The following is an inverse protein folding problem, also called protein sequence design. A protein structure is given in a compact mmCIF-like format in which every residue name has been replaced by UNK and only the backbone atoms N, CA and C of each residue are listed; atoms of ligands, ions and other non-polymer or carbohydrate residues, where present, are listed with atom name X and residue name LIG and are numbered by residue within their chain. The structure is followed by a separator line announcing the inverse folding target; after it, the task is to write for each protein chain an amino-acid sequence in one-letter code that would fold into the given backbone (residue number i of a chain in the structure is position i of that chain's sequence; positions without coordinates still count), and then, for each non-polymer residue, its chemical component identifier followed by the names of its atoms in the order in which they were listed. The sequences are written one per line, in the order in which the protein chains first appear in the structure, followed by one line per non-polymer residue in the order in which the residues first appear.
data_IF_516468529562
#
_entry.id   IF_516468529562
#
_cell.length_a   1.000
_cell.length_b   1.000
_cell.length_c   1.000
_cell.angle_alpha   90.00
_cell.angle_beta   90.00
_cell.angle_gamma   90.00
#
_symmetry.space_group_name_H-M   'P 1'
#
loop_
_entity.id
_entity.type
_entity.pdbx_description
1 polymer ?
#
# COMPACT_ATOMS: atom_id res chain seq x y z
N UNK A 1 9.36 -50.02 28.06
CA UNK A 1 8.14 -49.10 27.46
C UNK A 1 8.96 -48.45 26.64
N UNK A 2 8.90 -48.24 25.49
CA UNK A 2 9.99 -48.04 24.58
C UNK A 2 9.42 -46.45 23.82
N UNK A 3 10.69 -45.72 24.08
CA UNK A 3 10.19 -44.30 23.34
C UNK A 3 10.13 -44.21 21.95
N UNK A 4 9.13 -43.67 21.06
CA UNK A 4 8.67 -43.79 19.99
C UNK A 4 9.31 -42.21 19.40
N UNK A 5 10.47 -42.53 18.75
CA UNK A 5 11.03 -41.33 17.82
C UNK A 5 10.22 -41.03 16.46
N UNK A 6 9.36 -39.79 16.95
CA UNK A 6 8.73 -39.04 15.05
C UNK A 6 9.54 -39.13 14.78
N UNK A 7 9.94 -39.90 13.89
CA UNK A 7 10.42 -39.05 12.79
C UNK A 7 10.12 -37.59 11.77
N UNK A 8 10.72 -36.83 11.67
CA UNK A 8 10.30 -35.40 11.02
C UNK A 8 10.33 -35.94 9.69
N UNK A 9 8.80 -35.96 9.00
CA UNK A 9 8.38 -36.10 7.74
C UNK A 9 8.57 -34.95 7.06
N UNK A 10 9.65 -34.13 6.51
CA UNK A 10 9.92 -32.96 5.44
C UNK A 10 11.04 -33.83 4.48
N UNK A 11 10.35 -34.17 3.41
CA UNK A 11 11.36 -34.21 2.22
C UNK A 11 12.40 -33.32 2.22
N UNK A 12 13.38 -34.23 2.38
CA UNK A 12 14.93 -33.18 1.94
C UNK A 12 14.79 -33.24 0.52
N UNK A 13 14.66 -32.00 0.17
CA UNK A 13 14.90 -31.62 -1.08
C UNK A 13 16.76 -31.75 -1.47
N UNK A 14 16.74 -32.27 -2.07
CA UNK A 14 18.27 -31.77 -2.81
C UNK A 14 18.70 -30.88 -3.38
N UNK A 15 19.02 -29.70 -2.67
CA UNK A 15 19.28 -28.20 -3.23
C UNK A 15 20.60 -28.52 -4.06
N UNK A 16 19.77 -27.89 -5.36
CA UNK A 16 20.92 -28.55 -6.14
C UNK A 16 22.05 -27.99 -6.34
N UNK A 17 23.53 -28.35 -6.23
CA UNK A 17 25.15 -27.45 -6.17
C UNK A 17 24.72 -26.12 -6.69
N UNK A 18 25.23 -25.17 -5.36
CA UNK A 18 25.02 -23.94 -6.15
C UNK A 18 26.35 -24.10 -7.19
N UNK A 19 26.05 -23.49 -8.34
CA UNK A 19 27.12 -23.18 -9.53
C UNK A 19 27.60 -21.81 -8.34
N UNK A 20 29.24 -21.91 -8.34
CA UNK A 20 30.29 -21.29 -7.80
C UNK A 20 30.23 -19.99 -8.77
N UNK A 21 29.25 -19.13 -8.19
CA UNK A 21 29.01 -17.92 -8.93
C UNK A 21 30.63 -17.17 -8.66
N UNK A 22 31.01 -16.56 -9.49
CA UNK A 22 32.26 -15.69 -9.83
C UNK A 22 31.99 -14.27 -9.19
N UNK A 23 32.74 -13.87 -8.47
CA UNK A 23 32.48 -12.36 -8.22
C UNK A 23 32.47 -11.52 -9.17
N UNK A 24 31.95 -10.50 -9.69
CA UNK A 24 32.16 -9.32 -10.55
C UNK A 24 33.01 -8.80 -9.96
N UNK A 25 33.75 -8.33 -11.13
CA UNK A 25 34.98 -7.06 -10.88
C UNK A 25 34.23 -5.71 -9.99
N UNK A 26 33.40 -5.02 -10.19
CA UNK A 26 32.40 -4.30 -9.47
C UNK A 26 32.06 -5.06 -8.11
N UNK A 27 31.51 -5.87 -7.71
CA UNK A 27 31.25 -6.65 -6.64
C UNK A 27 32.62 -6.50 -5.67
N UNK A 28 33.83 -7.00 -6.45
CA UNK A 28 35.16 -6.98 -5.47
C UNK A 28 35.34 -5.34 -5.54
N UNK A 29 35.16 -4.67 -5.84
CA UNK A 29 35.59 -3.23 -5.70
C UNK A 29 34.50 -2.33 -4.72
N UNK A 30 33.86 -2.95 -4.70
CA UNK A 30 32.51 -2.60 -3.63
C UNK A 30 33.15 -3.10 -2.32
N UNK A 31 32.99 -4.74 -2.55
CA UNK A 31 33.75 -5.40 -1.35
C UNK A 31 35.25 -4.91 -0.57
N UNK A 32 35.78 -3.86 -1.63
CA UNK A 32 36.90 -3.52 -0.62
C UNK A 32 36.92 -2.35 -0.36
N UNK A 33 35.91 -1.22 -0.89
CA UNK A 33 34.84 -0.24 -0.04
C UNK A 33 33.99 -0.36 0.75
N UNK A 34 33.64 -1.27 1.05
CA UNK A 34 32.50 -1.64 2.42
C UNK A 34 33.50 -1.90 3.30
N UNK A 35 35.10 -2.67 3.02
CA UNK A 35 35.49 -3.50 3.85
C UNK A 35 36.83 -2.18 4.90
N UNK A 36 36.75 -1.82 3.97
CA UNK A 36 37.57 -0.21 4.38
C UNK A 36 36.18 0.42 5.38
N UNK A 37 35.08 0.49 4.90
CA UNK A 37 33.98 1.86 5.52
C UNK A 37 33.92 0.82 6.49
N UNK A 38 33.42 -0.18 6.64
CA UNK A 38 32.75 -1.33 7.90
C UNK A 38 34.39 -1.66 8.73
N UNK A 39 35.06 -1.90 8.58
CA UNK A 39 36.24 -2.48 9.59
C UNK A 39 36.50 -3.90 9.38
N UNK A 40 35.40 -4.62 8.78
CA UNK A 40 35.53 -6.10 8.20
C UNK A 40 36.67 -6.47 7.14
N UNK A 41 36.61 -7.50 7.32
CA UNK A 41 37.80 -8.26 6.37
C UNK A 41 37.07 -8.31 5.24
N UNK A 42 37.61 -8.56 3.85
CA UNK A 42 37.53 -8.35 2.68
C UNK A 42 36.66 -9.29 2.42
N UNK A 43 36.84 -10.88 3.02
CA UNK A 43 35.85 -12.15 2.69
C UNK A 43 34.78 -12.02 2.80
N UNK A 44 34.22 -11.29 4.51
CA UNK A 44 33.09 -10.82 4.67
C UNK A 44 32.08 -10.14 4.28
N UNK A 45 32.78 -9.15 3.53
CA UNK A 45 32.25 -7.99 2.94
C UNK A 45 31.61 -8.51 1.18
N UNK A 46 32.81 -9.59 0.63
CA UNK A 46 31.86 -9.94 -0.56
C UNK A 46 31.28 -10.94 -0.48
N UNK A 47 30.75 -11.76 0.58
CA UNK A 47 29.81 -12.75 1.02
C UNK A 47 29.04 -11.74 0.98
N UNK A 48 28.50 -10.83 1.71
CA UNK A 48 27.09 -9.54 1.87
C UNK A 48 27.04 -9.16 0.15
N UNK A 49 28.24 -8.63 -0.74
CA UNK A 49 28.10 -8.23 -1.85
C UNK A 49 27.28 -9.30 -2.73
N UNK A 50 27.86 -10.48 -2.54
CA UNK A 50 27.41 -11.64 -3.47
C UNK A 50 25.72 -12.31 -2.65
N UNK A 51 25.56 -11.91 -1.27
CA UNK A 51 24.47 -12.43 -1.09
C UNK A 51 23.10 -12.22 -2.23
N UNK A 52 22.11 -13.13 -2.69
CA UNK A 52 21.25 -13.20 -3.22
C UNK A 52 20.19 -12.00 -3.07
N UNK A 53 20.39 -11.76 -1.51
CA UNK A 53 19.27 -10.47 -0.87
C UNK A 53 19.45 -9.41 -1.22
N UNK A 54 20.78 -9.05 -1.75
CA UNK A 54 22.10 -7.78 -1.85
C UNK A 54 21.83 -7.90 -3.78
N UNK A 55 21.47 -8.05 -4.33
CA UNK A 55 21.77 -8.46 -6.10
C UNK A 55 21.02 -7.01 -6.81
N UNK A 56 20.00 -6.68 -6.00
CA UNK A 56 18.93 -5.57 -6.66
C UNK A 56 17.53 -6.18 -6.96
N UNK A 57 16.72 -6.34 -6.64
CA UNK A 57 15.40 -6.54 -7.06
C UNK A 57 14.36 -5.76 -8.00
N UNK A 58 14.33 -4.09 -7.43
CA UNK A 58 13.60 -3.41 -7.90
C UNK A 58 14.59 -2.52 -9.04
N UNK A 59 16.13 -2.72 -8.94
CA UNK A 59 16.47 -2.17 -9.74
C UNK A 59 18.24 -2.77 -9.84
N UNK A 60 19.24 -1.89 -10.10
CA UNK A 60 20.83 -2.06 -10.82
C UNK A 60 20.86 -2.24 -8.75
N UNK A 61 22.05 -3.03 -8.41
CA UNK A 61 22.57 -3.06 -7.04
C UNK A 61 23.02 -2.19 -6.38
N UNK A 62 22.70 -1.44 -5.27
CA UNK A 62 23.33 -0.22 -5.19
C UNK A 62 24.67 -0.13 -4.70
N UNK A 63 25.30 0.35 -5.09
CA UNK A 63 27.02 0.27 -5.41
C UNK A 63 27.30 0.86 -4.00
N UNK A 64 28.55 0.72 -3.18
CA UNK A 64 29.10 1.04 -1.91
C UNK A 64 29.48 2.55 -1.78
N UNK A 65 29.80 2.84 -3.13
CA UNK A 65 30.36 4.09 -3.30
C UNK A 65 29.30 5.22 -3.70
N UNK A 66 28.13 4.54 -3.91
CA UNK A 66 26.78 5.56 -4.00
C UNK A 66 26.52 5.78 -2.64
N UNK A 67 26.37 4.73 -1.51
CA UNK A 67 26.26 5.00 0.03
C UNK A 67 27.65 5.87 0.30
N UNK A 68 28.70 5.61 0.46
CA UNK A 68 29.39 6.60 0.72
C UNK A 68 29.74 8.16 0.52
N UNK A 69 29.22 7.65 -1.14
CA UNK A 69 29.06 9.38 -1.35
C UNK A 69 27.79 10.40 -0.76
N UNK A 70 26.51 9.42 -0.31
CA UNK A 70 25.70 9.72 0.39
C UNK A 70 26.14 10.74 1.78
N UNK A 71 26.71 9.40 2.64
CA UNK A 71 27.15 10.16 3.88
C UNK A 71 27.86 11.23 3.47
N UNK A 72 28.97 11.02 2.88
CA UNK A 72 30.25 12.51 2.57
C UNK A 72 29.39 13.77 2.05
N UNK A 73 28.02 13.04 1.40
CA UNK A 73 27.88 15.00 0.21
C UNK A 73 26.72 14.98 0.50
N UNK A 74 25.78 14.35 1.55
CA UNK A 74 24.38 14.93 1.75
C UNK A 74 24.10 15.83 3.00
N UNK A 75 23.85 16.91 3.07
CA UNK A 75 23.52 17.92 4.07
C UNK A 75 23.10 17.47 4.98
N UNK A 76 21.77 16.44 5.11
CA UNK A 76 21.26 15.94 6.14
C UNK A 76 21.80 14.87 7.14
N UNK A 77 22.42 13.66 6.03
CA UNK A 77 23.45 12.84 6.93
C UNK A 77 24.56 12.88 7.01
N UNK A 78 25.33 13.49 6.50
CA UNK A 78 26.71 13.84 6.58
C UNK A 78 27.02 14.85 8.11
N UNK A 79 26.34 15.66 8.50
CA UNK A 79 26.22 16.55 9.48
C UNK A 79 26.59 15.43 10.71
N UNK A 80 27.53 15.54 11.78
CA UNK A 80 27.63 15.50 12.84
C UNK A 80 25.93 16.37 13.66
N UNK A 81 25.62 15.30 14.16
CA UNK A 81 24.07 16.43 14.58
C UNK A 81 24.39 17.47 15.72
N UNK A 82 25.76 17.79 16.15
CA UNK A 82 26.21 18.85 16.45
C UNK A 82 25.90 20.56 15.40
N UNK A 83 25.91 19.93 14.25
CA UNK A 83 26.03 21.15 13.25
C UNK A 83 24.56 21.66 12.77
N UNK A 84 23.27 20.57 12.84
CA UNK A 84 22.01 20.93 12.83
C UNK A 84 21.38 21.23 14.14
N UNK A 85 21.74 21.44 15.37
CA UNK A 85 21.19 21.87 16.50
C UNK A 85 21.61 23.88 16.93
N UNK A 86 22.74 23.93 16.30
CA UNK A 86 23.52 25.05 16.99
C UNK A 86 23.28 25.26 18.52
N UNK A 87 23.09 23.96 19.30
CA UNK A 87 23.62 23.74 20.35
C UNK A 87 24.69 22.95 20.88
N UNK A 88 25.15 23.78 21.72
CA UNK A 88 26.43 23.19 22.55
C UNK A 88 25.99 22.29 23.10
N UNK A 89 27.02 21.13 23.01
CA UNK A 89 26.81 19.76 23.64
C UNK A 89 26.35 19.52 25.09
N UNK A 90 25.22 19.68 25.77
CA UNK A 90 24.77 19.49 26.84
C UNK A 90 24.36 18.62 27.54
N UNK A 91 25.17 17.91 28.59
CA UNK A 91 24.98 16.98 29.43
C UNK A 91 23.25 16.53 29.87
N UNK A 92 23.26 14.99 29.81
CA UNK A 92 21.49 14.84 30.68
C UNK A 92 21.47 15.19 31.77
N UNK A 93 20.48 14.48 32.34
CA UNK A 93 19.87 14.71 33.97
C UNK A 93 21.13 14.13 34.78
N UNK A 94 21.93 13.24 34.27
CA UNK A 94 22.90 12.17 34.81
C UNK A 94 24.32 12.44 34.51
N UNK A 95 24.81 13.54 34.08
CA UNK A 95 26.29 14.66 33.78
C UNK A 95 26.57 13.31 32.76
N UNK A 96 26.43 13.04 32.09
CA UNK A 96 27.19 12.55 30.79
C UNK A 96 26.57 13.50 29.62
N UNK A 97 28.08 13.49 28.68
CA UNK A 97 27.33 14.20 27.48
C UNK A 97 26.39 13.52 26.53
N UNK A 98 24.97 14.18 26.54
CA UNK A 98 23.80 13.60 25.36
C UNK A 98 24.63 13.78 24.04
N UNK A 99 25.37 11.93 24.44
CA UNK A 99 25.98 11.30 22.94
C UNK A 99 26.69 12.01 22.11
N UNK A 100 28.13 12.59 22.46
CA UNK A 100 29.26 12.32 21.41
C UNK A 100 28.85 10.68 20.70
N UNK A 101 28.22 10.34 20.36
CA UNK A 101 28.09 9.72 18.90
C UNK A 101 29.36 9.09 18.46
N UNK A 102 30.45 8.93 18.95
CA UNK A 102 31.61 8.44 18.48
C UNK A 102 32.02 7.46 17.48
N UNK A 103 30.97 7.26 17.02
CA UNK A 103 30.54 6.64 15.17
C UNK A 103 28.79 6.54 15.12
N UNK A 104 28.37 7.49 14.37
CA UNK A 104 27.32 7.32 14.08
C UNK A 104 26.28 6.15 13.55
N UNK A 105 27.33 5.68 13.29
CA UNK A 105 27.01 4.53 12.52
C UNK A 105 27.59 2.85 13.31
N UNK A 106 26.69 2.41 13.78
CA UNK A 106 26.98 0.47 14.14
C UNK A 106 26.53 0.03 13.44
N UNK A 107 28.19 -0.66 12.40
CA UNK A 107 27.82 -2.01 11.73
C UNK A 107 27.91 -3.41 12.75
N UNK A 108 27.27 -4.01 12.30
CA UNK A 108 27.37 -5.38 12.74
C UNK A 108 28.41 -6.10 12.22
N UNK A 109 28.66 -5.99 10.90
CA UNK A 109 29.47 -6.59 10.39
C UNK A 109 29.08 -7.59 9.41
N UNK A 110 28.09 -8.35 9.74
CA UNK A 110 27.59 -9.57 9.15
C UNK A 110 26.69 -9.46 8.19
N UNK A 111 25.60 -8.54 8.06
CA UNK A 111 24.41 -8.33 7.34
C UNK A 111 24.25 -6.75 7.26
N UNK A 112 24.56 -5.75 7.25
CA UNK A 112 24.78 -4.42 7.34
C UNK A 112 24.56 -4.13 5.90
N UNK A 113 25.25 -4.53 4.60
CA UNK A 113 25.02 -3.88 3.45
C UNK A 113 24.15 -4.76 2.80
N UNK A 114 23.41 -5.89 3.24
CA UNK A 114 22.22 -6.63 2.59
C UNK A 114 21.38 -6.11 2.96
N UNK A 115 20.98 -5.88 4.29
CA UNK A 115 19.87 -4.61 5.32
C UNK A 115 19.76 -3.62 4.18
N UNK A 116 20.90 -3.04 3.98
CA UNK A 116 20.77 -1.27 3.10
C UNK A 116 20.56 -1.83 1.67
N UNK A 117 20.91 -2.87 0.80
CA UNK A 117 20.53 -3.22 -0.39
C UNK A 117 19.41 -3.63 0.03
N UNK A 118 18.58 -4.31 0.94
CA UNK A 118 16.96 -4.39 0.53
C UNK A 118 15.95 -2.84 0.77
N UNK A 119 16.38 -2.31 1.96
CA UNK A 119 16.14 -0.96 2.12
C UNK A 119 15.75 -0.39 1.03
N UNK A 120 16.87 -0.23 0.68
CA UNK A 120 17.15 0.42 -1.04
C UNK A 120 16.08 -0.35 -2.17
N UNK A 121 15.88 -1.15 -2.25
CA UNK A 121 14.93 -1.61 -2.98
C UNK A 121 12.95 -2.02 -2.38
N UNK A 122 13.03 -1.80 -1.30
CA UNK A 122 11.91 -1.52 -0.28
C UNK A 122 11.43 0.12 -1.01
N UNK A 123 12.57 1.40 -0.88
CA UNK A 123 12.48 2.44 -1.11
C UNK A 123 11.68 2.57 -2.59
N UNK A 124 12.86 1.97 -3.54
CA UNK A 124 12.18 1.90 -4.82
C UNK A 124 11.00 1.65 -5.10
N UNK A 125 9.77 0.56 -4.35
CA UNK A 125 8.66 0.42 -4.62
C UNK A 125 7.91 1.54 -4.30
N UNK A 126 8.03 2.62 -4.00
CA UNK A 126 7.60 3.88 -4.20
C UNK A 126 7.55 4.66 -5.10
N UNK A 127 6.65 5.13 -5.68
CA UNK A 127 6.44 6.90 -6.00
C UNK A 127 7.10 7.55 -5.58
N UNK A 128 8.20 8.48 -6.21
CA UNK A 128 8.46 9.84 -6.03
C UNK A 128 7.78 11.17 -5.50
N UNK A 129 8.09 11.55 -4.48
CA UNK A 129 7.41 13.00 -4.20
C UNK A 129 8.51 14.41 -4.17
N UNK A 130 8.79 14.81 -5.29
CA UNK A 130 9.30 16.22 -5.76
C UNK A 130 9.38 17.21 -4.44
N UNK A 131 7.66 17.44 -4.62
CA UNK A 131 7.91 18.96 -3.42
C UNK A 131 7.63 18.26 -1.87
N UNK A 132 8.05 19.29 -1.35
CA UNK A 132 7.74 19.35 0.32
C UNK A 132 6.28 19.46 0.81
N UNK A 133 5.79 20.35 0.15
CA UNK A 133 4.38 20.34 0.84
C UNK A 133 3.81 19.14 0.38
N UNK A 134 4.16 17.97 -0.27
CA UNK A 134 3.17 16.86 -0.77
C UNK A 134 3.99 15.72 0.08
N UNK A 135 5.29 16.33 0.99
CA UNK A 135 5.69 15.09 1.41
C UNK A 135 5.26 14.66 3.24
N UNK A 136 4.67 13.83 3.57
CA UNK A 136 4.14 13.44 5.09
C UNK A 136 4.96 12.62 5.24
N UNK A 137 5.45 11.65 5.21
CA UNK A 137 5.95 10.27 5.27
C UNK A 137 7.35 10.38 5.61
N UNK A 138 7.18 10.39 6.98
CA UNK A 138 8.66 10.38 8.04
C UNK A 138 9.40 9.33 8.33
N UNK A 139 10.98 9.79 8.33
CA UNK A 139 11.96 8.46 8.23
C UNK A 139 11.67 7.09 9.16
N UNK A 140 11.12 7.53 10.36
CA UNK A 140 10.68 6.78 11.63
C UNK A 140 9.26 5.89 11.32
N UNK A 141 8.43 6.03 10.14
CA UNK A 141 7.36 5.52 10.11
C UNK A 141 7.79 4.52 8.81
N UNK A 142 9.04 4.97 8.46
CA UNK A 142 9.40 3.63 6.69
C UNK A 142 10.31 2.85 7.67
N UNK A 143 10.97 3.18 8.34
CA UNK A 143 11.90 2.05 9.74
C UNK A 143 10.89 1.08 10.23
N UNK A 144 9.80 1.19 10.27
CA UNK A 144 8.98 0.31 10.70
C UNK A 144 8.13 -0.54 9.83
N UNK A 145 8.04 -0.26 8.43
CA UNK A 145 7.07 -0.60 7.70
C UNK A 145 8.31 -1.40 6.89
N UNK A 146 9.57 -0.78 6.93
CA UNK A 146 10.46 -1.88 6.55
C UNK A 146 11.08 -3.12 7.16
N UNK A 147 11.00 -2.94 8.83
CA UNK A 147 11.29 -4.07 9.82
C UNK A 147 10.68 -4.95 9.72
N UNK A 148 9.22 -4.95 9.49
CA UNK A 148 7.75 -5.34 9.53
C UNK A 148 7.92 -6.34 7.83
N UNK A 149 8.23 -5.29 6.98
CA UNK A 149 7.79 -6.24 5.37
C UNK A 149 8.99 -6.78 5.20
N UNK A 150 10.00 -6.51 4.69
CA UNK A 150 11.43 -7.08 4.14
C UNK A 150 12.46 -7.42 4.82
N UNK A 151 12.68 -7.32 6.40
CA UNK A 151 13.82 -7.80 7.12
C UNK A 151 13.45 -9.18 7.65
N UNK A 152 12.14 -9.49 8.32
CA UNK A 152 11.64 -10.41 9.12
C UNK A 152 12.37 -10.51 9.86
N UNK A 153 12.32 -12.01 10.57
CA UNK A 153 13.51 -11.82 12.32
C UNK A 153 14.56 -11.53 12.19
N UNK A 154 15.42 -11.79 11.82
CA UNK A 154 17.05 -11.77 11.18
C UNK A 154 17.33 -10.33 11.14
N UNK A 155 16.34 -9.33 11.00
CA UNK A 155 16.97 -7.69 11.19
C UNK A 155 16.55 -6.77 11.78
N UNK A 156 15.75 -7.11 13.20
CA UNK A 156 15.26 -6.49 13.88
C UNK A 156 16.09 -5.05 14.08
N UNK A 157 17.22 -4.67 13.48
CA UNK A 157 18.02 -3.68 14.05
C UNK A 157 17.90 -2.58 13.27
N UNK A 158 16.70 -2.38 11.99
CA UNK A 158 16.64 -1.28 11.32
C UNK A 158 16.50 -0.01 12.18
N UNK A 159 18.17 0.79 12.02
CA UNK A 159 18.05 2.02 12.36
C UNK A 159 17.17 3.00 11.51
N UNK A 160 16.38 4.18 12.06
CA UNK A 160 16.17 5.49 10.99
C UNK A 160 17.36 5.75 10.25
N UNK A 161 18.80 5.87 10.65
CA UNK A 161 19.94 6.38 9.79
C UNK A 161 19.81 5.06 8.58
N UNK A 162 19.67 4.00 8.56
CA UNK A 162 19.49 3.43 7.65
C UNK A 162 18.77 3.51 6.49
N UNK A 163 17.49 3.76 6.96
CA UNK A 163 16.52 4.30 6.09
C UNK A 163 17.02 5.74 5.23
N UNK A 164 17.13 6.42 6.11
CA UNK A 164 17.73 7.65 5.34
C UNK A 164 18.86 7.71 4.55
N UNK A 165 20.42 6.89 5.16
CA UNK A 165 21.29 6.69 3.99
C UNK A 165 20.91 6.15 2.79
N UNK A 166 20.42 5.02 2.79
CA UNK A 166 19.62 4.60 1.85
C UNK A 166 18.76 5.33 0.97
N UNK A 167 18.04 6.10 1.18
CA UNK A 167 17.30 7.27 0.81
C UNK A 167 18.43 8.11 0.01
N UNK A 168 18.85 8.64 0.37
CA UNK A 168 20.18 9.55 0.13
C UNK A 168 20.95 9.15 -1.14
N UNK A 169 21.13 7.66 -0.58
CA UNK A 169 21.71 7.23 -2.21
C UNK A 169 21.01 6.29 -2.78
N UNK A 170 19.70 6.59 -2.90
CA UNK A 170 18.46 6.96 -3.93
C UNK A 170 18.55 8.23 -4.41
N UNK A 171 18.85 9.53 -4.35
CA UNK A 171 18.69 10.34 -4.52
C UNK A 171 16.97 10.99 -4.36
N UNK A 172 16.69 9.89 -3.50
CA UNK A 172 15.49 10.57 -2.56
C UNK A 172 15.45 12.24 -1.85
N UNK A 173 14.34 12.95 -2.76
CA UNK A 173 13.96 14.10 -1.98
C UNK A 173 14.18 13.75 -0.11
N UNK A 174 14.70 14.72 0.71
CA UNK A 174 15.03 14.96 2.22
C UNK A 174 14.59 16.28 2.54
N UNK A 175 13.57 16.40 3.69
CA UNK A 175 13.63 17.97 4.30
C UNK A 175 13.84 17.61 5.49
N UNK A 176 14.09 18.36 6.23
CA UNK A 176 13.90 18.70 7.80
C UNK A 176 12.59 18.37 8.15
N UNK A 177 12.01 17.86 9.27
CA UNK A 177 10.41 17.96 9.64
C UNK A 177 10.36 19.41 10.52
N UNK A 178 9.12 19.89 10.16
CA UNK A 178 8.83 21.02 10.86
C UNK A 178 8.81 19.91 12.75
N UNK A 179 10.13 20.06 13.84
CA UNK A 179 9.77 19.82 15.18
C UNK A 179 11.34 20.12 15.79
N UNK A 180 10.90 19.34 16.62
CA UNK A 180 12.25 19.05 17.68
C UNK A 180 13.02 17.96 17.74
N UNK A 181 12.55 17.32 16.68
CA UNK A 181 13.36 15.73 16.67
C UNK A 181 14.24 15.53 15.38
N UNK A 182 15.39 16.38 15.67
CA UNK A 182 16.37 16.11 14.43
C UNK A 182 16.31 15.18 13.23
N UNK A 183 16.13 13.89 13.84
CA UNK A 183 16.24 12.69 13.34
C UNK A 183 15.19 12.15 12.55
N UNK A 184 13.89 12.86 12.62
CA UNK A 184 12.56 12.67 11.91
C UNK A 184 12.54 13.73 10.61
N UNK A 185 13.29 13.16 9.52
CA UNK A 185 13.55 13.97 8.46
C UNK A 185 12.37 12.66 7.68
N UNK A 186 11.64 14.05 6.90
CA UNK A 186 10.45 13.39 5.63
C UNK A 186 11.34 12.98 4.16
N UNK A 187 10.99 12.15 3.94
CA UNK A 187 11.34 11.57 2.54
C UNK A 187 10.49 11.30 1.75
N UNK A 188 10.64 11.96 0.35
CA UNK A 188 9.68 12.35 -0.67
C UNK A 188 9.20 10.94 -1.35
N UNK A 189 8.43 9.98 -1.04
CA UNK A 189 7.46 9.20 -1.41
C UNK A 189 6.31 8.94 -0.98
N UNK A 190 5.45 8.92 -2.19
CA UNK A 190 4.31 8.65 -2.02
C UNK A 190 3.17 7.81 -0.56
N UNK A 191 2.54 9.06 0.47
CA UNK A 191 1.83 8.64 1.53
C UNK A 191 0.96 7.33 1.11
N UNK A 192 0.00 7.90 0.05
CA UNK A 192 -1.43 6.55 -0.24
C UNK A 192 -0.17 5.43 -0.03
N UNK A 193 0.67 4.99 -0.78
CA UNK A 193 0.99 3.90 -1.22
C UNK A 193 2.03 3.48 0.50
N UNK A 194 2.78 4.13 1.52
CA UNK A 194 3.18 4.36 2.37
C UNK A 194 1.94 3.56 3.21
N UNK A 195 1.01 4.11 2.94
CA UNK A 195 -0.66 3.85 4.26
C UNK A 195 -0.84 2.32 3.44
N UNK A 196 -0.61 1.89 1.92
CA UNK A 196 -1.13 0.88 1.72
C UNK A 196 -0.13 -0.06 2.53
N UNK A 197 1.20 -0.08 2.68
CA UNK A 197 1.92 -1.07 3.09
C UNK A 197 2.16 -1.20 4.69
N UNK A 198 1.63 -0.09 5.60
CA UNK A 198 1.60 0.45 7.33
C UNK A 198 0.00 -0.90 7.41
N UNK A 199 -0.91 -0.35 6.40
CA UNK A 199 -1.79 -1.53 6.53
C UNK A 199 -1.58 -2.81 6.39
N UNK A 200 -0.67 -3.41 5.40
CA UNK A 200 -0.26 -4.72 5.10
C UNK A 200 0.43 -5.27 6.15
N UNK A 201 1.65 -4.63 6.22
CA UNK A 201 2.33 -4.79 7.91
C UNK A 201 1.23 -4.82 9.10
N UNK A 202 0.58 -4.66 9.28
CA UNK A 202 -0.46 -4.53 10.88
C UNK A 202 -1.43 -5.28 10.68
N UNK A 203 -1.84 -5.38 9.65
CA UNK A 203 -2.92 -6.67 9.65
C UNK A 203 -2.48 -7.63 9.22
N UNK A 204 -0.91 -8.13 9.63
CA UNK A 204 -0.45 -9.61 9.64
C UNK A 204 -0.67 -10.08 8.12
N UNK A 205 -0.26 -9.50 7.14
CA UNK A 205 -0.42 -9.73 5.85
C UNK A 205 -1.28 -10.45 5.08
N UNK A 206 -2.43 -10.04 5.87
CA UNK A 206 -3.70 -10.95 5.52
C UNK A 206 -3.98 -9.74 4.21
N UNK A 207 -4.27 -9.76 3.08
CA UNK A 207 -4.55 -9.05 1.77
C UNK A 207 -6.11 -8.33 2.09
N UNK A 208 -6.30 -6.74 2.53
CA UNK A 208 -6.96 -6.40 2.42
C UNK A 208 -8.22 -7.26 1.72
N UNK A 209 -9.25 -7.96 2.94
CA UNK A 209 -10.38 -8.91 1.95
C UNK A 209 -10.80 -8.06 0.74
N UNK A 210 -10.21 -8.93 -0.12
CA UNK A 210 -10.99 -8.72 -1.33
C UNK A 210 -12.46 -9.50 -1.19
N UNK A 211 -13.39 -8.77 -0.04
CA UNK A 211 -14.66 -8.81 -0.13
C UNK A 211 -15.56 -7.99 -1.31
N UNK A 212 -15.64 -8.02 -2.48
CA UNK A 212 -16.11 -7.35 -3.27
C UNK A 212 -16.91 -5.97 -2.99
N UNK A 213 -17.06 -5.91 -1.76
CA UNK A 213 -17.80 -5.04 -1.30
C UNK A 213 -17.23 -3.44 -0.33
N UNK A 214 -15.53 -3.67 -0.60
CA UNK A 214 -14.86 -3.06 -0.39
C UNK A 214 -14.04 -2.28 -1.30
N UNK A 215 -14.01 -0.92 -1.77
CA UNK A 215 -13.25 0.75 -2.90
C UNK A 215 -12.00 -0.35 -2.43
N UNK A 216 -11.27 -0.27 -3.59
CA UNK A 216 -10.10 -0.72 -3.90
C UNK A 216 -8.52 -0.19 -2.97
N UNK A 217 -8.50 -0.76 -2.06
CA UNK A 217 -7.05 -0.73 -1.15
C UNK A 217 -6.18 -1.10 -2.33
N UNK A 218 -6.01 -1.91 -3.17
CA UNK A 218 -5.32 -1.91 -4.17
C UNK A 218 -4.57 -1.27 -5.40
N UNK A 219 -5.04 0.17 -5.29
CA UNK A 219 -4.90 1.37 -6.06
C UNK A 219 -3.86 1.69 -5.54
N UNK A 220 -3.86 1.99 -4.13
CA UNK A 220 -2.54 2.82 -3.57
C UNK A 220 -1.33 1.66 -3.41
N UNK A 221 -1.37 0.07 -3.44
CA UNK A 221 -0.58 -0.34 -3.94
C UNK A 221 0.82 -0.07 -4.75
N UNK A 222 2.03 -0.14 -4.24
CA UNK A 222 2.98 -0.02 -4.71
C UNK A 222 3.55 -0.74 -5.94
N UNK A 223 3.44 -0.53 -7.41
CA UNK A 223 3.56 -1.06 -8.34
C UNK A 223 4.58 -2.51 -8.55
N UNK A 224 5.24 -2.33 -8.06
CA UNK A 224 6.57 -3.55 -7.95
C UNK A 224 6.19 -4.02 -6.05
N UNK A 225 5.14 -3.90 -5.59
CA UNK A 225 5.29 -4.45 -4.46
C UNK A 225 5.11 -6.67 -4.34
N UNK A 226 4.08 -7.05 -5.22
CA UNK A 226 3.96 -8.62 -5.34
C UNK A 226 5.50 -9.14 -6.07
N UNK A 227 6.66 -8.31 -6.88
CA UNK A 227 7.76 -8.51 -6.90
C UNK A 227 8.72 -8.65 -5.77
N UNK A 228 8.98 -7.64 -5.07
CA UNK A 228 9.44 -7.41 -4.12
C UNK A 228 9.22 -8.56 -3.20
N UNK A 229 8.21 -8.52 -2.71
CA UNK A 229 7.58 -10.11 -2.21
C UNK A 229 7.75 -11.44 -2.32
N UNK A 230 7.63 -11.37 -3.88
CA UNK A 230 8.31 -12.76 -4.24
C UNK A 230 9.55 -12.70 -4.50
N UNK A 231 10.46 -12.00 -4.49
CA UNK A 231 11.73 -11.99 -4.96
C UNK A 231 12.63 -12.41 -3.86
N UNK A 232 11.85 -11.52 -2.84
CA UNK A 232 12.32 -11.99 -1.15
C UNK A 232 12.25 -13.33 -1.02
N UNK A 233 10.76 -13.84 -1.12
CA UNK A 233 11.03 -15.03 -0.80
C UNK A 233 12.06 -15.90 -1.71
N UNK A 234 11.90 -16.22 -2.76
CA UNK A 234 12.92 -16.52 -3.24
C UNK A 234 14.21 -16.06 -2.77
N UNK A 235 14.85 -15.55 -2.51
CA UNK A 235 16.29 -14.96 -2.43
C UNK A 235 16.50 -15.00 -0.77
N UNK A 236 15.43 -15.66 0.48
CA UNK A 236 15.69 -16.24 1.63
C UNK A 236 15.82 -17.92 1.24
N UNK A 237 15.25 -18.75 0.19
CA UNK A 237 15.89 -19.99 -0.24
C UNK A 237 17.07 -20.16 -0.71
N UNK A 238 17.68 -18.88 -1.02
CA UNK A 238 19.30 -18.87 -1.37
C UNK A 238 18.67 -19.14 -2.67
N UNK A 239 17.98 -18.60 -3.36
CA UNK A 239 17.87 -18.72 -5.18
C UNK A 239 19.10 -17.46 -5.77
N UNK A 240 19.30 -17.26 -6.58
CA UNK A 240 19.61 -15.98 -7.04
C UNK A 240 18.75 -15.46 -8.15
N UNK A 241 18.55 -14.31 -8.10
CA UNK A 241 17.15 -13.34 -8.59
C UNK A 241 18.19 -12.79 -9.47
N UNK A 242 17.74 -12.94 -11.07
CA UNK A 242 18.37 -13.05 -12.29
C UNK A 242 17.72 -12.00 -13.26
N UNK A 243 16.07 -12.55 -12.92
CA UNK A 243 15.33 -11.38 -13.90
C UNK A 243 15.16 -9.85 -13.17
N UNK A 244 14.69 -9.15 -13.74
CA UNK A 244 14.69 -7.58 -12.61
C UNK A 244 13.36 -7.40 -13.01
N UNK A 245 12.61 -6.46 -12.33
CA UNK A 245 11.43 -5.90 -12.19
C UNK A 245 11.68 -4.72 -12.99
N UNK A 246 10.69 -4.91 -14.03
CA UNK A 246 10.55 -3.94 -15.12
C UNK A 246 9.47 -3.27 -14.99
N UNK A 247 8.93 -1.64 -14.87
CA UNK A 247 7.38 -1.50 -14.79
C UNK A 247 6.97 -1.62 -16.15
N UNK A 248 5.84 -2.07 -15.70
CA UNK A 248 4.70 -2.73 -16.87
C UNK A 248 4.19 -1.11 -16.73
N UNK A 249 4.64 -0.29 -18.03
CA UNK A 249 4.20 1.00 -18.63
C UNK A 249 2.97 0.72 -18.68
N UNK A 250 1.88 0.01 -17.38
CA UNK A 250 0.78 0.71 -17.60
C UNK A 250 0.55 2.25 -17.44
N UNK A 251 0.16 3.50 -18.71
CA UNK A 251 -0.16 4.55 -19.26
C UNK A 251 -0.67 5.20 -17.84
N UNK A 252 -0.56 5.88 -17.09
CA UNK A 252 -1.53 6.70 -15.87
C UNK A 252 -2.63 6.73 -16.76
N UNK A 253 -3.56 5.33 -16.44
CA UNK A 253 -5.10 5.59 -17.53
C UNK A 253 -5.52 7.01 -16.44
N UNK A 254 -5.26 8.01 -16.89
CA UNK A 254 -6.14 9.30 -15.84
C UNK A 254 -7.26 8.68 -15.01
N UNK A 255 -7.33 8.45 -14.17
CA UNK A 255 -8.02 7.66 -13.15
C UNK A 255 -9.13 8.42 -13.00
N UNK A 256 -10.06 8.35 -13.36
CA UNK A 256 -11.31 9.24 -13.57
C UNK A 256 -11.99 8.99 -12.29
N UNK A 257 -11.69 9.13 -11.02
CA UNK A 257 -12.48 8.85 -9.47
C UNK A 257 -13.55 9.97 -9.35
N UNK A 258 -14.83 10.97 -10.74
CA UNK A 258 -15.43 11.15 -10.58
C UNK A 258 -16.09 11.54 -8.92
N UNK A 259 -16.55 10.14 -8.63
CA UNK A 259 -17.61 11.01 -7.37
C UNK A 259 -16.48 10.67 -5.97
N UNK A 260 -15.00 10.21 -5.80
CA UNK A 260 -14.47 10.48 -5.10
C UNK A 260 -14.03 11.70 -4.89
N UNK A 261 -13.45 12.24 -6.23
CA UNK A 261 -13.10 13.81 -6.78
C UNK A 261 -14.21 14.75 -6.30
N UNK A 262 -15.24 14.28 -6.57
CA UNK A 262 -16.32 14.90 -5.77
C UNK A 262 -16.61 14.76 -4.32
N UNK A 263 -16.52 13.96 -3.86
CA UNK A 263 -16.54 13.69 -2.12
C UNK A 263 -15.83 14.23 -1.65
N UNK A 264 -14.39 14.39 -2.07
CA UNK A 264 -13.49 15.34 -1.56
C UNK A 264 -13.57 16.98 -1.58
N UNK A 265 -14.28 17.48 -2.47
CA UNK A 265 -14.78 18.58 -2.32
C UNK A 265 -15.44 18.74 -1.31
N UNK A 266 -16.34 18.03 -1.09
CA UNK A 266 -17.34 18.70 -0.07
C UNK A 266 -16.71 18.35 1.82
N UNK A 267 -15.51 18.46 2.14
CA UNK A 267 -15.09 18.59 3.27
C UNK A 267 -14.86 19.38 3.77
N UNK A 268 -15.46 20.59 2.92
CA UNK A 268 -15.51 21.80 3.78
C UNK A 268 -16.98 22.38 4.05
N UNK A 269 -17.55 22.59 5.52
CA UNK A 269 -18.82 23.00 5.88
C UNK A 269 -19.38 21.94 7.15
N UNK A 270 -20.40 22.37 7.35
CA UNK A 270 -21.03 21.36 8.26
C UNK A 270 -22.29 20.54 8.07
N UNK A 271 -22.28 20.19 7.07
CA UNK A 271 -23.55 19.70 6.52
C UNK A 271 -22.69 17.73 7.28
N UNK A 272 -23.72 17.06 6.75
CA UNK A 272 -23.82 15.41 7.22
C UNK A 272 -22.89 14.93 6.23
N UNK A 273 -23.16 15.24 5.03
CA UNK A 273 -21.96 15.30 3.97
C UNK A 273 -20.87 15.07 4.04
N UNK A 274 -20.44 16.71 4.38
CA UNK A 274 -19.11 17.65 5.01
C UNK A 274 -18.14 16.63 5.96
N UNK A 275 -19.49 16.03 6.98
CA UNK A 275 -19.07 15.19 8.29
C UNK A 275 -18.33 14.08 7.83
N UNK A 276 -19.34 13.69 6.84
CA UNK A 276 -18.86 11.90 6.22
C UNK A 276 -17.62 12.19 5.29
N UNK A 277 -17.15 13.20 4.50
CA UNK A 277 -16.46 13.43 3.64
C UNK A 277 -15.52 13.52 4.25
N UNK A 278 -14.98 14.10 5.09
CA UNK A 278 -14.19 14.55 5.96
C UNK A 278 -13.34 12.96 6.60
N UNK A 279 -14.31 12.22 7.31
CA UNK A 279 -14.09 11.06 7.98
C UNK A 279 -13.92 10.20 6.81
N UNK A 280 -14.20 10.00 5.35
CA UNK A 280 -14.15 9.05 4.32
C UNK A 280 -12.71 9.35 3.71
N UNK A 281 -12.16 11.28 3.66
CA UNK A 281 -10.71 11.43 3.36
C UNK A 281 -9.99 10.76 4.40
N UNK A 282 -10.13 11.27 5.86
CA UNK A 282 -9.22 10.72 6.81
C UNK A 282 -8.84 9.18 6.46
N UNK A 283 -9.75 8.30 6.38
CA UNK A 283 -10.04 6.84 5.98
C UNK A 283 -9.25 5.99 4.84
N UNK A 284 -9.70 7.34 4.00
CA UNK A 284 -8.92 6.83 2.52
C UNK A 284 -7.25 7.25 2.76
N UNK A 285 -6.79 8.58 3.49
CA UNK A 285 -5.93 9.55 3.24
C UNK A 285 -5.21 7.59 3.93
N UNK A 286 -5.77 7.32 5.36
CA UNK A 286 -4.90 6.71 6.45
C UNK A 286 -4.77 4.98 5.75
N UNK A 287 -5.85 4.60 4.62
CA UNK A 287 -5.41 3.55 3.83
C UNK A 287 -6.53 2.21 4.65
N UNK A 288 -7.11 2.70 5.66
CA UNK A 288 -8.50 1.97 5.89
C UNK A 288 -9.40 1.44 4.65
N UNK A 289 -9.68 2.71 3.40
CA UNK A 289 -10.23 2.48 2.92
C UNK A 289 -9.75 2.91 1.38
N UNK A 290 -9.81 2.04 -0.17
CA UNK A 290 -9.51 2.85 -1.13
C UNK A 290 -10.10 3.86 -1.35
N UNK A 291 -9.36 4.58 -2.49
CA UNK A 291 -10.56 5.94 -2.95
C UNK A 291 -11.47 4.90 -4.26
N UNK A 292 -12.60 5.31 -3.91
CA UNK A 292 -13.95 4.71 -4.42
C UNK A 292 -14.00 4.88 -5.84
N UNK A 293 -13.93 4.60 -6.52
CA UNK A 293 -13.74 4.36 -8.02
C UNK A 293 -14.93 4.69 -8.51
N UNK A 294 -16.53 4.56 -8.22
CA UNK A 294 -17.85 4.86 -8.61
C UNK A 294 -18.45 4.70 -7.45
N UNK A 295 -19.47 5.94 -7.46
CA UNK A 295 -20.73 5.71 -6.05
C UNK A 295 -21.32 4.41 -5.78
N UNK A 296 -20.98 3.25 -6.80
CA UNK A 296 -21.49 2.17 -6.14
C UNK A 296 -20.73 1.52 -5.49
N UNK A 297 -18.96 1.87 -5.14
CA UNK A 297 -18.35 0.83 -4.01
C UNK A 297 -18.81 1.49 -2.95
N UNK A 298 -18.83 2.52 -2.96
CA UNK A 298 -19.40 2.88 -1.24
C UNK A 298 -20.33 2.25 -0.75
N UNK A 299 -21.64 2.26 -1.50
CA UNK A 299 -22.64 1.89 -1.51
C UNK A 299 -22.63 0.15 -0.59
N UNK A 300 -21.61 -0.86 -1.25
CA UNK A 300 -21.36 -1.73 -0.85
C UNK A 300 -20.81 -2.09 0.70
N UNK A 301 -19.64 -0.75 0.57
CA UNK A 301 -18.78 -0.82 1.76
C UNK A 301 -19.42 -0.75 3.02
N UNK A 302 -20.58 0.14 2.79
CA UNK A 302 -20.89 1.22 4.21
C UNK A 302 -22.38 0.33 4.23
N UNK A 303 -22.85 -1.50 3.78
CA UNK A 303 -24.35 -1.10 3.76
C UNK A 303 -24.45 -1.70 4.97
N UNK A 304 -23.10 -2.14 6.13
CA UNK A 304 -23.96 -2.96 7.37
C UNK A 304 -23.41 -1.52 8.46
N UNK A 305 -23.18 -0.46 7.97
CA UNK A 305 -22.45 0.42 8.52
C UNK A 305 -23.78 1.69 9.15
N UNK A 306 -23.41 2.18 10.20
CA UNK A 306 -24.53 3.34 10.69
C UNK A 306 -24.63 4.26 9.80
N UNK A 307 -23.40 4.85 9.24
CA UNK A 307 -23.53 5.29 8.09
C UNK A 307 -23.82 5.47 6.72
N UNK A 308 -24.31 4.57 6.30
CA UNK A 308 -25.28 4.13 5.53
C UNK A 308 -26.12 5.27 4.20
N UNK A 309 -27.11 5.75 5.48
CA UNK A 309 -27.82 6.80 5.32
C UNK A 309 -26.99 7.63 4.69
N UNK A 310 -26.10 7.85 5.19
CA UNK A 310 -25.25 9.02 4.85
C UNK A 310 -24.07 9.24 3.45
N UNK A 311 -23.74 8.02 3.19
CA UNK A 311 -23.60 7.51 1.78
C UNK A 311 -24.85 7.66 0.58
N UNK A 312 -25.65 6.76 0.85
CA UNK A 312 -27.14 7.16 -0.43
C UNK A 312 -26.99 9.07 -0.36
N UNK A 313 -27.03 9.42 0.55
CA UNK A 313 -27.39 11.12 0.29
C UNK A 313 -26.22 11.76 -0.21
N UNK A 314 -25.22 11.04 0.01
CA UNK A 314 -23.78 11.86 -0.64
C UNK A 314 -23.95 11.47 -2.19
N UNK A 315 -24.60 10.14 -2.55
CA UNK A 315 -24.19 9.60 -3.58
C UNK A 315 -25.57 10.42 -4.89
N UNK A 316 -27.00 10.44 -3.81
CA UNK A 316 -27.79 11.38 -4.36
C UNK A 316 -27.45 12.64 -5.01
N UNK A 317 -26.64 13.32 -3.49
CA UNK A 317 -26.44 14.46 -4.37
C UNK A 317 -24.91 15.03 -5.36
N UNK A 318 -24.32 13.53 -5.27
CA UNK A 318 -23.54 13.82 -6.59
C UNK A 318 -24.00 13.39 -7.63
N UNK A 319 -25.19 12.76 -8.08
CA UNK A 319 -26.02 12.60 -9.80
C UNK A 319 -26.92 13.72 -9.59
N UNK A 320 -27.24 14.96 -9.03
CA UNK A 320 -28.00 16.12 -9.16
C UNK A 320 -26.85 16.82 -9.83
N UNK A 321 -25.65 16.71 -9.37
CA UNK A 321 -24.39 17.37 -9.42
C UNK A 321 -23.51 17.26 -10.97
N UNK A 322 -24.23 16.10 -11.35
CA UNK A 322 -23.56 14.94 -12.44
C UNK A 322 -24.80 14.66 -13.00
N UNK A 323 -25.15 14.78 -14.07
CA UNK A 323 -26.21 14.57 -14.52
C UNK A 323 -25.71 13.45 -15.20
N UNK A 324 -24.50 12.78 -15.85
CA UNK A 324 -24.12 12.43 -16.76
C UNK A 324 -23.32 11.19 -15.76
N UNK A 325 -23.43 10.81 -14.81
CA UNK A 325 -22.93 9.92 -14.11
C UNK A 325 -23.71 8.71 -14.45
N UNK A 326 -22.34 7.63 -14.70
CA UNK A 326 -22.92 6.27 -14.93
C UNK A 326 -24.44 5.73 -13.70
N UNK A 327 -25.18 5.28 -14.36
CA UNK A 327 -26.06 4.71 -13.07
C UNK A 327 -25.59 3.09 -12.55
N UNK A 328 -26.55 3.54 -11.10
CA UNK A 328 -25.78 2.65 -10.11
C UNK A 328 -26.57 1.23 -10.62
N UNK A 329 -26.28 -0.19 -9.91
CA UNK A 329 -26.63 -1.03 -9.95
C UNK A 329 -26.23 -1.95 -8.65
N UNK A 330 -27.18 -2.45 -7.68
CA UNK A 330 -26.87 -2.61 -6.16
C UNK A 330 -26.57 -4.07 -6.35
N UNK A 331 -26.24 -4.75 -5.29
CA UNK A 331 -26.05 -6.14 -5.12
C UNK A 331 -27.02 -7.43 -5.50
N UNK A 332 -26.64 -8.06 -6.18
CA UNK A 332 -27.43 -9.40 -6.00
C UNK A 332 -27.38 -10.16 -4.86
N UNK A 333 -28.59 -10.05 -3.78
CA UNK A 333 -28.20 -10.82 -2.50
C UNK A 333 -28.68 -12.83 -2.91
N UNK A 334 -29.46 -12.33 -3.28
CA UNK A 334 -29.71 -14.03 -3.74
C UNK A 334 -30.90 -14.64 -4.82
N UNK A 335 -30.60 -15.43 -5.22
CA UNK A 335 -31.71 -16.01 -6.53
C UNK A 335 -32.61 -16.75 -6.09
N UNK A 336 -34.29 -16.68 -5.81
CA UNK A 336 -35.23 -17.38 -5.51
C UNK A 336 -35.98 -18.12 -6.76
N UNK A 337 -35.94 -19.44 -6.79
CA UNK A 337 -37.23 -20.08 -7.87
C UNK A 337 -38.35 -20.06 -6.66
N UNK A 338 -39.55 -19.97 -7.08
CA UNK A 338 -41.11 -20.05 -6.75
C UNK A 338 -41.40 -21.74 -7.14
N UNK A 339 -42.13 -21.59 -6.56
CA UNK A 339 -42.53 -23.62 -6.11
C UNK A 339 -43.80 -24.31 -7.44
N UNK A 340 -44.22 -22.90 -7.72
CA UNK A 340 -45.58 -22.79 -8.07
C UNK A 340 -45.85 -22.41 -9.92
N UNK A 341 -44.77 -22.19 -9.88
CA UNK A 341 -44.26 -21.77 -11.52
C UNK A 341 -43.05 -21.83 -12.18
N UNK A 342 -42.10 -22.13 -11.57
CA UNK A 342 -40.52 -21.85 -12.25
C UNK A 342 -40.14 -20.33 -12.35
N UNK A 343 -41.14 -19.42 -11.99
CA UNK A 343 -40.41 -18.13 -12.16
C UNK A 343 -39.19 -18.11 -10.84
N UNK A 344 -37.93 -17.59 -11.59
CA UNK A 344 -36.90 -16.92 -11.23
C UNK A 344 -36.95 -15.45 -10.61
N UNK A 345 -36.37 -14.95 -9.64
CA UNK A 345 -36.61 -14.02 -8.73
C UNK A 345 -35.28 -13.55 -8.56
N UNK A 346 -34.75 -12.85 -9.02
CA UNK A 346 -33.38 -11.97 -8.50
C UNK A 346 -33.70 -11.18 -7.20
N UNK A 347 -33.21 -11.25 -6.66
CA UNK A 347 -32.93 -10.25 -5.28
C UNK A 347 -32.27 -9.27 -5.13
N UNK A 348 -32.31 -8.20 -5.35
CA UNK A 348 -31.04 -7.07 -5.05
C UNK A 348 -31.55 -6.18 -3.79
N UNK A 349 -30.26 -5.84 -3.29
CA UNK A 349 -29.96 -5.13 -2.17
C UNK A 349 -30.89 -3.48 -2.80
N UNK A 350 -31.85 -2.86 -1.58
CA UNK A 350 -32.44 -2.03 -1.83
C UNK A 350 -31.22 -0.94 -1.48
N UNK A 351 -31.01 0.23 -2.03
CA UNK A 351 -30.26 1.23 -1.76
C UNK A 351 -30.02 2.18 -0.42
N UNK A 352 -31.08 1.85 0.56
CA UNK A 352 -31.33 2.24 1.23
C UNK A 352 -31.30 1.14 2.66
N UNK A 353 -31.10 0.18 2.93
CA UNK A 353 -30.08 -1.00 2.96
C UNK A 353 -31.46 -2.18 4.45
N UNK A 354 -32.45 -1.52 4.06
CA UNK A 354 -33.80 -2.19 4.37
C UNK A 354 -34.69 -2.96 3.56
N UNK A 355 -34.14 -3.34 2.63
CA UNK A 355 -35.59 -4.03 2.02
C UNK A 355 -35.04 -4.27 0.49
N UNK A 356 -35.75 -4.67 -0.40
CA UNK A 356 -35.67 -5.75 -1.44
C UNK A 356 -35.59 -5.23 -2.82
N UNK A 357 -34.88 -5.11 -3.79
CA UNK A 357 -35.27 -4.89 -5.28
C UNK A 357 -35.50 -6.15 -5.79
N UNK A 358 -36.81 -6.74 -6.63
CA UNK A 358 -37.25 -7.93 -7.15
C UNK A 358 -37.76 -7.63 -8.65
N UNK A 359 -36.40 -8.39 -9.59
CA UNK A 359 -36.02 -8.94 -10.64
C UNK A 359 -36.96 -10.26 -11.31
N UNK A 360 -37.68 -9.98 -11.94
CA UNK A 360 -38.40 -11.59 -12.48
C UNK A 360 -37.41 -11.94 -13.62
N UNK A 361 -36.88 -13.08 -13.29
CA UNK A 361 -35.89 -13.34 -14.80
C UNK A 361 -36.38 -14.23 -15.67
N UNK A 362 -37.22 -15.36 -15.37
CA UNK A 362 -38.02 -16.32 -15.95
C UNK A 362 -39.34 -16.30 -16.30
N UNK A 363 -40.34 -15.84 -16.84
CA UNK A 363 -41.51 -16.10 -17.21
C UNK A 363 -41.78 -17.04 -18.79
N UNK A 364 -42.50 -18.27 -18.19
CA UNK A 364 -42.30 -19.12 -19.50
C UNK A 364 -42.69 -18.73 -20.64
N UNK A 365 -43.20 -17.42 -21.08
CA UNK A 365 -43.44 -16.46 -22.42
C UNK A 365 -42.75 -15.62 -22.49
N UNK A 366 -42.08 -15.33 -23.18
CA UNK A 366 -40.33 -14.02 -23.56
C UNK A 366 -40.99 -13.09 -23.95
N UNK A 367 -42.52 -12.86 -23.81
CA UNK A 367 -43.25 -11.68 -24.28
C UNK A 367 -43.52 -10.61 -22.86
N UNK A 368 -43.63 -11.16 -21.78
CA UNK A 368 -43.89 -10.62 -20.42
C UNK A 368 -43.05 -10.72 -19.81
N UNK A 369 -41.62 -9.91 -19.48
CA UNK A 369 -40.89 -10.00 -18.27
C UNK A 369 -41.66 -8.69 -17.48
N UNK A 370 -42.20 -9.46 -16.56
CA UNK A 370 -42.47 -8.08 -15.17
C UNK A 370 -41.87 -7.02 -14.95
N UNK A 371 -42.51 -6.09 -14.62
CA UNK A 371 -41.85 -5.07 -14.44
C UNK A 371 -41.21 -4.76 -12.60
N UNK A 372 -39.66 -4.61 -13.47
CA UNK A 372 -38.95 -4.14 -12.02
C UNK A 372 -39.61 -3.56 -10.60
N UNK A 373 -39.39 -4.16 -10.08
CA UNK A 373 -40.20 -3.12 -8.35
C UNK A 373 -39.04 -2.98 -7.95
N UNK A 374 -38.79 -2.17 -7.11
CA UNK A 374 -38.31 -1.48 -6.06
C UNK A 374 -39.50 -1.58 -4.52
N UNK A 375 -39.20 -2.61 -4.22
CA UNK A 375 -39.92 -2.75 -2.36
C UNK A 375 -39.32 -2.69 -1.10
N UNK A 376 -39.96 -1.16 -1.79
CA UNK A 376 -39.30 0.00 -0.27
C UNK A 376 -40.05 1.38 -0.39
N UNK A 377 -40.84 1.29 0.18
CA UNK A 377 -41.17 2.70 0.56
C UNK A 377 -40.65 4.02 0.43
N UNK A 378 -39.53 3.56 1.08
CA UNK A 378 -38.28 4.80 0.85
C UNK A 378 -37.85 5.56 -0.39
N UNK A 379 -36.98 4.37 -0.83
CA UNK A 379 -36.46 4.00 -2.16
C UNK A 379 -37.20 4.09 -3.14
N UNK A 380 -38.66 3.79 -3.59
CA UNK A 380 -39.72 3.80 -4.31
C UNK A 380 -39.51 5.29 -4.85
N UNK A 381 -39.70 5.96 -3.91
CA UNK A 381 -39.90 7.43 -4.13
C UNK A 381 -38.47 8.67 -4.12
N UNK A 382 -37.42 8.10 -3.98
CA UNK A 382 -36.15 8.47 -4.34
C UNK A 382 -35.38 7.90 -5.48
N UNK A 383 -35.56 6.73 -5.58
CA UNK A 383 -35.21 6.25 -6.94
C UNK A 383 -35.40 5.88 -8.39
N UNK A 384 -35.30 5.67 -9.51
CA UNK A 384 -36.23 5.48 -10.57
C UNK A 384 -35.12 4.45 -11.29
N UNK A 385 -36.10 3.56 -11.89
CA UNK A 385 -35.49 2.41 -12.57
C UNK A 385 -34.98 2.57 -13.94
N UNK A 386 -33.67 3.16 -14.31
CA UNK A 386 -33.50 3.07 -16.05
C UNK A 386 -33.30 1.64 -16.64
N UNK A 387 -33.33 1.59 -17.49
CA UNK A 387 -32.93 0.27 -18.47
C UNK A 387 -31.83 0.98 -19.29
N UNK A 388 -30.72 0.37 -19.65
CA UNK A 388 -29.44 0.61 -19.98
C UNK A 388 -29.83 0.25 -21.92
N UNK A 389 -29.85 0.68 -22.36
CA UNK A 389 -29.88 0.86 -23.72
C UNK A 389 -29.09 -0.84 -24.28
N UNK A 390 -27.75 -0.92 -24.02
CA UNK A 390 -27.19 -2.34 -24.79
C UNK A 390 -27.99 -3.46 -24.04
N UNK A 391 -27.60 -4.46 -23.05
CA UNK A 391 -28.37 -5.38 -22.63
C UNK A 391 -29.11 -5.66 -22.07
N UNK A 392 -30.65 -5.05 -21.89
CA UNK A 392 -31.63 -5.32 -20.91
C UNK A 392 -31.34 -5.04 -19.53
N UNK A 393 -29.92 -4.62 -18.91
CA UNK A 393 -30.09 -4.65 -17.46
C UNK A 393 -30.18 -3.26 -17.05
N UNK A 394 -30.67 -2.88 -15.97
CA UNK A 394 -31.38 -2.33 -15.62
C UNK A 394 -30.61 -1.19 -14.40
N UNK A 395 -30.53 -0.17 -13.95
CA UNK A 395 -29.99 0.36 -13.01
C UNK A 395 -30.82 1.51 -12.25
N UNK A 396 -30.35 2.29 -11.26
CA UNK A 396 -31.01 3.05 -10.62
C UNK A 396 -30.26 4.30 -10.83
N UNK A 397 -31.34 5.28 -10.86
CA UNK A 397 -31.05 6.78 -10.37
C UNK A 397 -31.71 7.55 -9.77
N UNK A 398 -31.26 8.32 -9.29
CA UNK A 398 -32.24 9.45 -8.19
C UNK A 398 -32.92 9.94 -8.45
N UNK A 399 -34.41 10.24 -7.90
CA UNK A 399 -35.56 10.48 -9.03
C UNK A 399 -35.11 11.96 -9.12
N UNK A 400 -35.54 12.53 -10.08
CA UNK A 400 -35.32 14.08 -10.61
C UNK A 400 -34.00 14.41 -11.50
N UNK A 401 -32.66 12.99 -11.38
CA UNK A 401 -31.71 12.96 -12.29
C UNK A 401 -31.97 13.03 -13.71
N UNK A 402 -31.65 14.10 -14.54
CA UNK A 402 -31.95 13.93 -15.94
C UNK A 402 -30.62 13.23 -16.49
N UNK A 403 -31.49 12.29 -17.21
CA UNK A 403 -30.65 10.83 -17.59
C UNK A 403 -30.03 11.67 -19.59
#
# INVERSE_FOLDING_TARGET
MPNRVLNSLYPRNPIAPAQAYKPSRAQQQDAREWAKLTGINYTAALHQMMSPRAQGFLGPRIRVRDLISALNNDKLIGLGLSDLTGAEPGCNEYGKPRGKLENPWEFNGKNDYVQLALIVDFLRMFTVVEKREEAEVHSGHLRAAAANLIMGQECRSTSRGKILWAAAALGLPLWAATGDDPLNVLIGVSVHEYNYIAHMVNSGNAAPRVDHSQPSVNDARPAAYDYLMHAQTRALRGEMITDRWQPKLTAPTKDLRPFHDWLLTQTVGESVISTFARRYEHDVFTGIYGAAAQARDLLDAFRELASYRVVVEAIRQFYMDHPDAEPIRTHLLHTRIEQDGGTELDIYSCPCGHSEILETVYTSSASDRAPLVINCDTCSKDWEITVLRKDSVWALVPSGAQL
#
